data_IF_694861292118
#
_entry.id   IF_694861292118
#
_cell.length_a   1.000
_cell.length_b   1.000
_cell.length_c   1.000
_cell.angle_alpha   90.00
_cell.angle_beta   90.00
_cell.angle_gamma   90.00
#
_symmetry.space_group_name_H-M   'P 1'
#
loop_
_entity.id
_entity.type
_entity.pdbx_description
1 polymer ?
#
# COMPACT_ATOMS: atom_id res chain seq x y z
N UNK A 1 -4.66 23.20 42.06
CA UNK A 1 -3.64 23.20 40.50
C UNK A 1 -3.66 21.80 40.47
N UNK A 2 -4.65 21.50 39.46
CA UNK A 2 -4.54 20.02 38.63
C UNK A 2 -3.64 20.25 38.15
N UNK A 3 -2.85 18.62 37.84
CA UNK A 3 -1.87 18.18 36.72
C UNK A 3 -2.64 18.56 35.23
N UNK A 4 -1.88 20.21 34.55
CA UNK A 4 -2.48 19.46 32.71
C UNK A 4 -2.21 17.84 32.46
N UNK A 5 -3.23 17.81 32.47
CA UNK A 5 -3.20 16.41 31.03
C UNK A 5 -2.32 16.64 29.90
N UNK A 6 -1.14 15.99 29.93
CA UNK A 6 -0.03 16.00 28.96
C UNK A 6 -1.24 14.99 27.69
N UNK A 7 -2.32 15.39 27.39
CA UNK A 7 -2.85 14.88 26.06
C UNK A 7 -1.94 14.39 25.34
N UNK A 8 -1.55 13.58 25.08
CA UNK A 8 -0.58 13.11 24.04
C UNK A 8 -1.35 13.44 22.72
N UNK A 9 -1.42 14.54 22.21
CA UNK A 9 -1.84 15.51 20.74
C UNK A 9 -0.99 14.45 19.43
N UNK A 10 -1.96 13.48 19.39
CA UNK A 10 -1.39 12.38 17.84
C UNK A 10 -2.13 13.74 16.81
N UNK A 11 -0.72 13.59 16.39
CA UNK A 11 -0.64 13.93 14.99
C UNK A 11 -2.11 13.87 14.04
N UNK A 12 -2.93 15.44 13.64
CA UNK A 12 -3.59 15.21 12.98
C UNK A 12 -3.56 15.54 11.44
N UNK A 13 -4.31 14.77 10.87
CA UNK A 13 -4.36 15.32 9.43
C UNK A 13 -4.68 16.94 9.34
N UNK A 14 -4.50 18.45 8.44
CA UNK A 14 -4.44 19.53 8.62
C UNK A 14 -5.68 19.42 7.36
N UNK A 15 -6.11 18.71 6.38
CA UNK A 15 -7.15 19.09 5.72
C UNK A 15 -7.92 17.41 4.87
N UNK A 16 -9.06 17.96 4.43
CA UNK A 16 -9.18 16.85 4.12
C UNK A 16 -8.65 15.85 2.77
N UNK A 17 -8.03 17.12 1.91
CA UNK A 17 -7.43 16.72 0.89
C UNK A 17 -6.09 16.31 1.34
N UNK A 18 -5.91 16.25 1.64
CA UNK A 18 -4.17 15.77 3.17
C UNK A 18 -4.63 14.49 3.54
N UNK A 19 -5.56 14.06 3.89
CA UNK A 19 -6.31 12.72 4.27
C UNK A 19 -6.66 11.73 3.42
N UNK A 20 -7.15 12.20 2.22
CA UNK A 20 -7.65 11.40 1.11
C UNK A 20 -5.75 11.49 0.02
N UNK A 21 -5.54 12.00 0.03
CA UNK A 21 -3.75 11.28 -0.46
C UNK A 21 -2.88 10.69 0.04
N UNK A 22 -3.50 10.72 1.48
CA UNK A 22 -2.49 10.01 2.82
C UNK A 22 -2.91 8.92 2.52
N UNK A 23 -4.26 8.39 2.37
CA UNK A 23 -5.11 6.93 2.55
C UNK A 23 -4.97 6.59 1.15
N UNK A 24 -4.89 7.61 0.11
CA UNK A 24 -5.00 7.04 -1.75
C UNK A 24 -3.14 6.13 -1.60
N UNK A 25 -2.14 7.20 -0.81
CA UNK A 25 -0.70 6.76 -1.05
C UNK A 25 -0.71 5.40 -0.49
N UNK A 26 -1.68 5.06 0.51
CA UNK A 26 -1.04 4.04 1.87
C UNK A 26 -1.91 2.46 0.68
N UNK A 27 -2.96 2.87 0.05
CA UNK A 27 -3.77 2.12 -1.15
C UNK A 27 -2.43 2.02 -2.25
N UNK A 28 -2.16 3.03 -2.81
CA UNK A 28 -1.16 2.60 -3.96
C UNK A 28 -0.44 2.44 -4.01
N UNK A 29 0.11 0.92 -3.75
CA UNK A 29 1.39 0.76 -3.66
C UNK A 29 2.07 -0.05 -4.60
N UNK A 30 2.90 -0.76 -4.25
CA UNK A 30 4.19 -1.97 -5.32
C UNK A 30 2.53 -3.19 -5.70
N UNK A 31 2.14 -3.77 -4.88
CA UNK A 31 1.10 -4.69 -5.21
C UNK A 31 -0.41 -4.42 -5.71
N UNK A 32 -0.76 -2.74 -6.39
CA UNK A 32 -1.55 -2.29 -7.45
C UNK A 32 -0.40 -2.27 -8.71
N UNK A 33 0.71 -1.92 -8.39
CA UNK A 33 1.04 -1.15 -9.47
C UNK A 33 1.86 -2.37 -10.57
N UNK A 34 2.20 -3.14 -9.53
CA UNK A 34 2.90 -4.55 -10.08
C UNK A 34 2.09 -5.74 -9.83
N UNK A 35 1.36 -6.57 -8.76
CA UNK A 35 0.50 -7.39 -8.15
C UNK A 35 -0.77 -7.30 -9.17
N UNK A 36 -1.61 -6.56 -9.04
CA UNK A 36 -2.50 -6.33 -9.60
C UNK A 36 -2.54 -6.76 -11.04
N UNK A 37 -1.84 -6.42 -11.90
CA UNK A 37 -1.73 -6.84 -13.30
C UNK A 37 -1.37 -7.96 -13.41
N UNK A 38 -0.63 -8.35 -12.60
CA UNK A 38 0.10 -10.05 -12.63
C UNK A 38 -0.88 -11.10 -12.04
N UNK A 39 -1.85 -10.77 -11.42
CA UNK A 39 -2.96 -11.67 -10.61
C UNK A 39 -3.98 -11.03 -12.06
N UNK A 40 -4.26 -10.14 -12.35
CA UNK A 40 -5.35 -10.10 -13.35
C UNK A 40 -5.20 -10.52 -15.13
N UNK A 41 -3.57 -10.67 -15.21
CA UNK A 41 -3.18 -11.96 -16.28
C UNK A 41 -3.29 -13.54 -16.23
N UNK A 42 -2.94 -13.94 -14.70
CA UNK A 42 -3.14 -14.82 -14.52
C UNK A 42 -4.29 -15.10 -13.83
N UNK A 43 -5.74 -14.76 -13.86
CA UNK A 43 -6.67 -15.05 -13.17
C UNK A 43 -8.05 -14.92 -14.01
N UNK A 44 -7.77 -14.80 -15.57
CA UNK A 44 -8.43 -14.74 -16.51
C UNK A 44 -9.10 -12.90 -16.78
N UNK A 45 -8.25 -12.17 -16.71
CA UNK A 45 -8.43 -11.04 -17.14
C UNK A 45 -9.35 -10.27 -16.48
N UNK A 46 -10.19 -9.91 -17.76
CA UNK A 46 -11.19 -8.66 -17.16
C UNK A 46 -12.52 -9.51 -16.05
N UNK A 47 -12.58 -10.98 -16.23
CA UNK A 47 -13.51 -11.83 -15.20
C UNK A 47 -12.96 -11.02 -13.49
N UNK A 48 -11.31 -11.23 -13.62
CA UNK A 48 -10.91 -11.02 -12.14
C UNK A 48 -10.48 -9.67 -11.87
N UNK A 49 -10.97 -8.86 -13.00
CA UNK A 49 -10.83 -7.26 -12.70
C UNK A 49 -12.72 -7.11 -12.39
N UNK A 50 -13.26 -7.82 -12.97
CA UNK A 50 -14.84 -7.28 -12.40
C UNK A 50 -14.89 -7.95 -11.05
N UNK A 51 -14.60 -9.31 -10.88
CA UNK A 51 -15.12 -10.45 -9.10
C UNK A 51 -14.52 -9.00 -8.23
N UNK A 52 -12.93 -8.63 -8.70
CA UNK A 52 -12.61 -7.58 -7.65
C UNK A 52 -12.89 -6.27 -7.09
N UNK A 53 -13.40 -5.69 -8.09
CA UNK A 53 -14.49 -4.46 -8.18
C UNK A 53 -15.79 -4.46 -7.33
N UNK A 54 -16.78 -6.10 -7.22
CA UNK A 54 -17.84 -6.82 -6.54
C UNK A 54 -17.47 -6.29 -5.29
N UNK A 55 -15.97 -6.95 -5.01
CA UNK A 55 -15.26 -7.84 -3.54
C UNK A 55 -15.27 -6.40 -3.39
N UNK A 56 -14.27 -5.34 -3.93
CA UNK A 56 -13.93 -4.39 -3.16
C UNK A 56 -14.91 -3.40 -2.55
N UNK A 57 -15.94 -3.32 -3.59
CA UNK A 57 -17.03 -2.92 -2.98
C UNK A 57 -18.05 -2.90 -1.75
N UNK A 58 -18.28 -4.51 -2.34
CA UNK A 58 -19.22 -5.52 -1.22
C UNK A 58 -18.23 -6.00 0.09
N UNK A 59 -17.32 -5.75 0.04
CA UNK A 59 -16.13 -6.33 1.33
C UNK A 59 -15.52 -5.59 1.94
N UNK A 60 -14.69 -4.92 0.88
CA UNK A 60 -13.27 -4.06 1.52
C UNK A 60 -13.69 -2.98 1.54
N UNK A 61 -14.74 -2.38 1.41
CA UNK A 61 -15.03 -0.52 1.66
C UNK A 61 -16.13 -0.70 3.13
N UNK A 62 -17.28 -1.42 2.79
CA UNK A 62 -17.65 -1.52 4.55
C UNK A 62 -16.36 -2.14 5.52
N UNK A 63 -15.33 -2.97 5.46
CA UNK A 63 -14.74 -3.20 6.25
C UNK A 63 -13.39 -1.81 6.24
N UNK A 64 -13.16 -1.10 5.56
CA UNK A 64 -12.77 -0.35 5.78
C UNK A 64 -12.66 1.16 5.96
N UNK A 65 -14.57 1.29 6.25
CA UNK A 65 -15.21 2.14 7.03
C UNK A 65 -15.22 1.81 8.31
N UNK A 66 -15.35 0.49 8.57
CA UNK A 66 -15.51 -0.09 10.17
C UNK A 66 -13.91 0.47 10.81
N UNK A 67 -13.03 0.65 10.10
CA UNK A 67 -11.35 0.39 10.30
C UNK A 67 -11.41 1.66 11.06
N UNK A 68 -11.64 2.64 9.99
CA UNK A 68 -11.55 4.18 9.96
C UNK A 68 -12.91 4.38 11.09
N UNK A 69 -13.88 4.02 11.35
CA UNK A 69 -14.80 4.24 12.75
C UNK A 69 -14.50 3.94 14.21
N UNK A 70 -13.93 2.86 13.74
CA UNK A 70 -13.21 2.04 15.25
C UNK A 70 -11.97 3.14 15.58
N UNK A 71 -11.16 3.18 14.00
CA UNK A 71 -9.67 4.40 14.73
C UNK A 71 -10.07 5.57 15.28
N UNK A 72 -11.65 6.43 14.98
CA UNK A 72 -12.00 7.43 15.33
C UNK A 72 -12.63 7.23 16.51
N UNK A 73 -13.33 6.35 17.42
CA UNK A 73 -13.86 5.88 18.14
C UNK A 73 -12.83 5.88 19.05
N UNK A 74 -11.70 5.28 19.26
CA UNK A 74 -10.81 4.87 20.25
C UNK A 74 -10.13 5.64 20.44
N UNK A 75 -9.24 6.17 19.09
CA UNK A 75 -8.27 6.89 19.32
C UNK A 75 -6.77 6.37 19.64
N UNK A 76 -7.22 4.97 19.04
CA UNK A 76 -5.75 4.44 19.88
C UNK A 76 -5.27 3.19 18.56
N UNK A 77 -4.22 2.70 18.47
CA UNK A 77 -3.37 1.82 17.72
C UNK A 77 -4.14 0.57 17.70
N UNK A 78 -3.97 -0.41 16.62
CA UNK A 78 -4.60 -1.70 16.72
C UNK A 78 -5.20 -2.37 18.33
N UNK A 79 -3.79 -3.02 18.78
CA UNK A 79 -3.38 -3.22 20.09
C UNK A 79 -4.34 -2.61 20.75
N UNK A 80 -4.30 -1.53 21.30
CA UNK A 80 -4.94 -1.02 21.90
C UNK A 80 -6.67 -0.65 21.79
N UNK A 81 -6.86 -0.44 20.22
CA UNK A 81 -7.99 0.05 20.14
C UNK A 81 -9.11 -1.55 20.03
N UNK A 82 -8.66 -2.89 20.25
CA UNK A 82 -9.42 -3.78 19.49
C UNK A 82 -9.98 -4.45 20.81
N UNK A 83 -9.32 -4.32 22.03
CA UNK A 83 -10.04 -4.78 23.55
C UNK A 83 -10.67 -3.78 23.75
N UNK A 84 -11.28 -2.48 23.63
CA UNK A 84 -11.96 -1.39 23.93
C UNK A 84 -13.56 -1.83 23.37
N UNK A 85 -13.59 -2.33 22.05
CA UNK A 85 -15.02 -2.61 21.46
C UNK A 85 -15.61 -3.59 22.48
N UNK A 86 -15.34 -4.55 23.46
CA UNK A 86 -15.91 -5.42 24.32
C UNK A 86 -15.23 -5.29 25.67
N UNK A 87 -16.52 -5.41 26.44
CA UNK A 87 -16.14 -6.01 27.93
C UNK A 87 -15.67 -6.88 28.65
N UNK A 88 -15.91 -8.10 27.99
CA UNK A 88 -15.75 -9.60 27.75
C UNK A 88 -14.11 -9.97 27.67
N UNK A 89 -13.95 -10.46 29.10
CA UNK A 89 -12.30 -10.72 29.91
C UNK A 89 -11.31 -11.47 27.87
N UNK A 90 -12.32 -12.56 27.99
CA UNK A 90 -11.72 -13.17 26.45
C UNK A 90 -11.56 -12.72 25.25
N UNK A 91 -12.57 -11.80 24.79
CA UNK A 91 -12.67 -10.85 23.75
C UNK A 91 -11.52 -9.84 23.89
N UNK A 92 -11.78 -9.82 24.82
CA UNK A 92 -10.45 -8.17 25.00
C UNK A 92 -8.90 -9.01 24.73
N UNK A 93 -8.39 -10.04 25.23
CA UNK A 93 -7.31 -10.81 25.23
C UNK A 93 -7.22 -11.08 23.31
N UNK A 94 -8.42 -11.81 22.51
CA UNK A 94 -8.19 -11.72 21.62
C UNK A 94 -8.19 -10.76 20.45
N UNK A 95 -8.74 -9.46 21.58
CA UNK A 95 -8.42 -8.41 20.67
C UNK A 95 -6.69 -7.73 20.43
N UNK A 96 -6.42 -8.15 21.44
CA UNK A 96 -4.99 -7.71 21.77
C UNK A 96 -3.96 -8.41 21.01
N UNK A 97 -4.33 -9.96 21.05
CA UNK A 97 -3.60 -10.90 20.26
C UNK A 97 -3.94 -10.80 18.53
N UNK A 98 -4.88 -10.31 18.33
CA UNK A 98 -5.15 -9.92 16.45
C UNK A 98 -4.60 -8.43 16.18
N UNK A 99 -4.64 -7.34 17.30
CA UNK A 99 -3.56 -6.20 17.03
C UNK A 99 -1.90 -6.72 16.92
N UNK A 100 -1.75 -7.59 18.21
CA UNK A 100 -0.13 -7.87 17.44
C UNK A 100 -0.10 -8.77 16.41
N UNK A 101 -0.86 -9.06 16.38
CA UNK A 101 -0.68 -9.90 14.72
C UNK A 101 -1.01 -9.16 13.39
N UNK A 102 -1.58 -8.04 13.55
CA UNK A 102 -1.53 -7.14 12.72
C UNK A 102 -0.38 -6.64 12.57
N UNK A 103 0.47 -6.17 13.61
CA UNK A 103 1.86 -5.55 13.78
C UNK A 103 2.54 -6.05 13.26
N UNK A 104 2.75 -7.58 13.40
CA UNK A 104 3.07 -8.68 12.67
C UNK A 104 3.30 -8.58 11.41
N UNK A 105 2.05 -8.76 10.85
CA UNK A 105 2.15 -8.91 9.33
C UNK A 105 2.11 -6.97 9.08
N UNK A 106 2.10 -6.38 9.39
CA UNK A 106 2.59 -5.24 8.93
C UNK A 106 4.16 -4.88 8.59
N UNK A 107 4.91 -5.85 9.77
CA UNK A 107 6.40 -5.33 9.69
C UNK A 107 7.07 -6.28 8.26
N UNK A 108 6.50 -7.52 8.66
CA UNK A 108 6.65 -8.45 7.12
C UNK A 108 6.72 -7.54 6.36
N UNK A 109 5.00 -7.18 5.24
CA UNK A 109 4.90 -6.09 4.43
C UNK A 109 6.15 -5.33 4.03
N UNK A 110 6.37 -4.31 5.33
CA UNK A 110 7.15 -3.33 5.69
C UNK A 110 8.81 -3.91 5.08
N UNK A 111 9.15 -5.19 5.26
CA UNK A 111 10.29 -5.61 4.86
C UNK A 111 10.86 -5.77 3.66
N UNK A 112 9.76 -6.65 3.04
CA UNK A 112 9.38 -7.01 2.27
C UNK A 112 9.60 -5.58 0.86
N UNK A 113 8.85 -4.88 1.34
CA UNK A 113 8.34 -3.38 0.47
C UNK A 113 9.88 -2.76 0.72
N UNK A 114 10.68 -2.99 1.42
CA UNK A 114 12.15 -2.26 1.79
C UNK A 114 12.93 -2.72 0.66
N UNK A 115 12.85 -4.07 0.78
CA UNK A 115 14.10 -5.04 -0.60
C UNK A 115 13.75 -4.40 -1.60
N UNK A 116 12.32 -4.83 -2.01
CA UNK A 116 11.86 -4.56 -3.58
C UNK A 116 12.08 -2.63 -3.77
N UNK A 117 12.18 -1.57 -2.71
CA UNK A 117 11.98 -0.44 -3.26
C UNK A 117 13.21 -0.05 -3.22
N UNK A 118 13.94 -0.87 -2.47
CA UNK A 118 15.81 -0.70 -2.31
C UNK A 118 16.15 -0.90 -3.70
N UNK A 119 15.74 -2.43 -4.32
CA UNK A 119 16.34 -3.07 -5.73
C UNK A 119 15.72 -1.89 -6.67
N UNK A 120 14.47 -1.12 -6.95
CA UNK A 120 14.17 0.03 -7.76
C UNK A 120 14.67 1.30 -7.49
N UNK A 121 15.40 1.50 -6.25
CA UNK A 121 16.31 2.69 -6.34
C UNK A 121 17.38 2.61 -6.78
N UNK A 122 17.80 1.54 -6.82
CA UNK A 122 19.38 0.66 -7.77
C UNK A 122 19.13 1.31 -9.26
N UNK A 123 18.17 1.23 -9.45
CA UNK A 123 17.90 1.26 -10.86
C UNK A 123 18.17 2.75 -11.73
N UNK A 124 17.29 3.76 -10.42
CA UNK A 124 17.60 4.82 -11.31
C UNK A 124 19.05 5.50 -11.51
N UNK A 125 20.08 5.12 -10.49
CA UNK A 125 21.58 5.84 -11.08
C UNK A 125 21.72 4.75 -12.06
N UNK A 126 21.62 3.55 -12.06
CA UNK A 126 21.88 2.62 -12.87
C UNK A 126 21.68 2.87 -14.52
N UNK A 127 20.40 3.59 -14.63
CA UNK A 127 20.28 4.15 -15.76
C UNK A 127 20.54 4.80 -16.50
N UNK A 128 21.07 6.27 -15.09
CA UNK A 128 21.65 7.49 -15.68
C UNK A 128 23.43 6.47 -15.79
N UNK A 129 23.97 5.95 -14.91
CA UNK A 129 25.30 5.74 -15.06
C UNK A 129 25.60 4.57 -16.94
N UNK A 130 24.28 3.90 -17.39
CA UNK A 130 24.35 3.51 -18.17
C UNK A 130 24.20 4.44 -19.77
N UNK A 131 23.50 5.65 -19.27
CA UNK A 131 23.50 6.95 -19.89
C UNK A 131 24.72 7.83 -20.36
N UNK A 132 25.36 7.62 -19.46
CA UNK A 132 26.81 8.78 -19.25
C UNK A 132 28.37 7.43 -19.81
N UNK A 133 27.57 6.38 -20.24
CA UNK A 133 28.55 5.16 -20.96
C UNK A 133 29.67 5.09 -19.54
N UNK A 134 29.44 5.11 -18.12
CA UNK A 134 30.18 4.47 -16.96
C UNK A 134 29.84 3.31 -16.87
N UNK A 135 30.28 2.06 -17.91
CA UNK A 135 29.71 0.87 -17.68
C UNK A 135 30.33 -0.20 -16.29
N UNK A 136 31.69 0.04 -15.48
CA UNK A 136 31.59 -0.40 -13.72
C UNK A 136 30.75 -0.01 -13.27
N UNK A 137 30.06 1.05 -13.20
CA UNK A 137 29.10 1.90 -12.13
C UNK A 137 27.97 1.11 -12.58
N UNK A 138 27.42 1.31 -13.34
CA UNK A 138 25.99 0.23 -14.48
C UNK A 138 26.07 -0.66 -13.94
N UNK A 139 27.76 -1.93 -14.51
CA UNK A 139 27.27 -2.96 -14.20
C UNK A 139 27.27 -3.20 -12.86
N UNK A 140 27.81 -2.55 -11.99
CA UNK A 140 27.36 -3.00 -10.03
C UNK A 140 26.39 -2.85 -9.81
N UNK A 141 25.79 -1.68 -10.52
CA UNK A 141 24.33 -1.16 -10.23
C UNK A 141 23.25 -1.98 -10.38
N UNK A 142 23.24 -2.74 -11.70
CA UNK A 142 22.68 -3.80 -12.70
C UNK A 142 22.77 -5.01 -11.72
N UNK A 143 24.02 -5.54 -11.25
CA UNK A 143 24.28 -6.93 -10.68
C UNK A 143 23.49 -6.78 -9.13
N UNK A 144 22.52 -7.87 -8.90
CA UNK A 144 22.16 -7.79 -7.62
C UNK A 144 23.15 -9.03 -6.63
N UNK A 145 23.91 -8.12 -5.98
CA UNK A 145 24.97 -8.23 -4.29
C UNK A 145 24.05 -7.99 -3.59
N UNK A 146 24.58 -8.37 -2.15
CA UNK A 146 23.81 -8.22 -0.88
C UNK A 146 24.76 -7.11 -0.47
N UNK A 147 25.90 -6.39 -0.61
CA UNK A 147 26.49 -5.60 -0.49
C UNK A 147 25.16 -3.93 -0.69
N UNK A 148 24.90 -4.40 -2.07
CA UNK A 148 24.18 -3.49 -2.81
C UNK A 148 22.94 -3.47 -2.28
N UNK A 149 22.36 -4.43 -2.13
CA UNK A 149 20.85 -4.71 -2.03
C UNK A 149 20.45 -3.98 -0.19
N UNK A 150 22.09 -4.56 0.43
CA UNK A 150 21.74 -3.57 1.71
C UNK A 150 22.00 -2.36 1.95
N UNK A 151 22.77 -1.81 0.78
CA UNK A 151 22.41 -0.09 0.89
C UNK A 151 21.99 0.50 0.74
N UNK A 152 20.78 -0.02 -0.41
CA UNK A 152 19.98 0.58 -1.09
C UNK A 152 18.62 0.54 -0.14
N UNK A 153 18.59 -0.83 0.43
CA UNK A 153 17.36 -1.62 1.19
C UNK A 153 17.79 -0.37 2.67
N UNK A 154 18.86 -0.25 2.86
CA UNK A 154 18.86 0.90 3.75
C UNK A 154 18.69 2.11 3.80
N UNK A 155 19.06 2.51 2.64
CA UNK A 155 18.96 4.17 2.37
C UNK A 155 17.46 4.21 2.35
N UNK A 156 16.70 3.61 1.16
CA UNK A 156 15.02 3.82 1.45
C UNK A 156 14.55 3.82 2.89
N UNK A 157 15.27 2.86 4.00
CA UNK A 157 14.33 2.45 5.22
C UNK A 157 14.66 3.67 5.74
N UNK A 158 16.07 3.96 5.79
CA UNK A 158 16.23 5.37 6.61
C UNK A 158 15.75 6.72 5.85
N UNK A 159 15.40 6.91 4.58
CA UNK A 159 14.54 7.90 3.86
C UNK A 159 12.97 7.93 4.63
N UNK A 160 12.27 6.33 4.48
CA UNK A 160 11.23 6.26 4.83
C UNK A 160 10.91 6.74 6.86
N UNK A 161 12.06 6.29 7.10
CA UNK A 161 12.12 6.50 8.91
C UNK A 161 12.05 8.39 9.00
N UNK A 162 12.68 8.73 8.13
CA UNK A 162 13.08 10.07 8.44
C UNK A 162 12.23 11.24 7.73
N UNK A 163 11.19 10.54 7.14
CA UNK A 163 9.68 11.21 6.77
C UNK A 163 8.63 11.01 7.67
N UNK A 164 8.75 9.66 8.32
CA UNK A 164 7.54 9.14 9.36
C UNK A 164 7.96 9.75 10.42
N UNK A 165 9.18 9.96 11.07
CA UNK A 165 9.42 10.86 12.28
C UNK A 165 9.33 12.18 11.95
N UNK A 166 9.08 12.52 11.43
CA UNK A 166 8.30 14.35 11.35
C UNK A 166 6.75 14.21 11.27
N UNK A 167 6.54 13.18 11.67
CA UNK A 167 4.56 12.96 12.03
C UNK A 167 3.84 13.66 10.71
N UNK A 168 2.52 13.12 11.61
CA UNK A 168 1.70 13.13 10.21
C UNK A 168 1.65 14.35 9.47
N UNK A 169 1.28 15.99 9.99
CA UNK A 169 1.40 16.47 8.89
C UNK A 169 2.18 17.23 8.37
N UNK A 170 3.88 17.18 8.84
CA UNK A 170 5.00 17.98 8.13
C UNK A 170 5.78 16.26 7.48
N UNK A 171 5.31 15.07 7.50
CA UNK A 171 5.64 14.00 7.26
C UNK A 171 5.08 13.28 6.23
N UNK A 172 3.93 12.59 6.87
CA UNK A 172 3.02 11.81 5.88
C UNK A 172 2.08 12.46 4.63
N UNK A 173 1.56 13.63 5.56
CA UNK A 173 0.67 13.88 4.98
C UNK A 173 1.13 15.45 3.80
N UNK A 174 2.29 15.75 4.20
CA UNK A 174 3.02 16.82 3.25
C UNK A 174 4.05 15.59 1.62
N UNK A 175 4.30 14.31 1.87
CA UNK A 175 4.69 13.99 1.15
C UNK A 175 3.90 13.73 0.34
N UNK A 176 2.77 12.37 0.98
CA UNK A 176 1.62 12.04 -0.28
C UNK A 176 0.60 12.99 -0.72
N UNK A 177 0.60 14.42 -0.62
CA UNK A 177 -0.16 15.40 -1.23
C UNK A 177 1.12 15.55 -2.39
N UNK A 178 2.24 15.41 -2.32
CA UNK A 178 3.36 16.00 -3.24
C UNK A 178 3.05 14.37 -4.50
N UNK A 179 3.53 13.71 -3.49
CA UNK A 179 4.04 11.96 -4.48
C UNK A 179 2.66 11.53 -5.46
N UNK A 180 1.39 11.94 -5.11
CA UNK A 180 0.42 11.18 -5.41
C UNK A 180 -0.07 11.53 -6.76
N UNK A 181 -0.34 13.03 -6.78
CA UNK A 181 -0.24 13.57 -8.09
C UNK A 181 0.66 13.22 -9.18
N UNK A 182 2.03 13.11 -8.52
CA UNK A 182 3.32 12.91 -9.82
C UNK A 182 3.27 11.21 -9.92
N UNK A 183 2.86 10.62 -9.38
CA UNK A 183 2.72 8.79 -9.61
C UNK A 183 1.63 8.69 -10.93
N UNK A 184 0.27 9.52 -10.46
CA UNK A 184 -0.96 9.77 -11.35
C UNK A 184 -0.53 10.03 -12.70
N UNK A 185 0.29 11.66 -12.74
CA UNK A 185 0.54 12.25 -14.12
C UNK A 185 1.40 10.91 -14.17
N UNK A 186 2.13 10.40 -13.95
CA UNK A 186 3.39 9.14 -14.41
C UNK A 186 2.87 8.16 -15.15
N UNK A 187 1.60 7.81 -14.45
CA UNK A 187 0.89 6.74 -15.04
C UNK A 187 -0.20 7.05 -15.83
N UNK A 188 -0.31 7.75 -16.07
CA UNK A 188 -1.09 8.16 -17.22
C UNK A 188 -0.20 8.62 -18.51
N UNK A 189 1.06 9.48 -18.46
CA UNK A 189 2.04 9.20 -19.23
C UNK A 189 2.39 7.74 -19.41
N UNK A 190 2.60 6.90 -18.45
CA UNK A 190 3.25 5.23 -19.38
C UNK A 190 1.84 4.72 -20.31
N UNK A 191 0.12 5.05 -19.51
CA UNK A 191 -0.64 4.38 -20.47
C UNK A 191 -0.92 5.00 -21.33
N UNK A 192 -0.45 6.30 -21.46
CA UNK A 192 -0.85 7.22 -23.06
C UNK A 192 0.48 6.04 -23.78
N UNK A 193 1.72 6.22 -23.18
CA UNK A 193 2.17 5.47 -24.56
C UNK A 193 2.23 4.28 -25.02
N UNK A 194 2.11 3.55 -23.88
CA UNK A 194 1.70 2.00 -23.73
C UNK A 194 0.37 1.91 -25.31
N UNK A 195 -0.73 2.58 -24.66
CA UNK A 195 -1.73 2.53 -25.76
C UNK A 195 -1.22 3.27 -27.14
N UNK A 196 -0.09 3.72 -27.21
CA UNK A 196 0.51 3.77 -28.73
C UNK A 196 1.17 2.47 -29.14
N UNK A 197 1.38 1.67 -28.86
CA UNK A 197 2.40 0.04 -28.81
C UNK A 197 1.26 -0.45 -30.19
N UNK A 198 2.25 -1.35 -30.66
CA UNK A 198 1.34 -2.51 -31.24
C UNK A 198 0.82 -3.46 -30.41
N UNK A 199 -0.01 -4.05 -30.83
CA UNK A 199 -0.81 -5.31 -29.86
C UNK A 199 -1.82 -4.81 -28.72
N UNK A 200 -1.66 -3.46 -28.51
CA UNK A 200 -2.17 -2.21 -26.82
C UNK A 200 -3.63 -2.62 -26.97
N UNK A 201 -4.22 -3.02 -28.15
CA UNK A 201 -5.98 -3.11 -28.19
C UNK A 201 -6.08 -4.12 -27.74
N UNK A 202 -5.48 -5.70 -27.66
CA UNK A 202 -5.81 -6.96 -27.31
C UNK A 202 -5.19 -7.16 -25.96
N UNK A 203 -4.19 -6.49 -25.03
CA UNK A 203 -3.95 -5.85 -24.00
C UNK A 203 -5.36 -5.46 -22.92
N UNK A 204 -5.80 -4.14 -23.66
CA UNK A 204 -7.15 -3.70 -22.97
C UNK A 204 -8.31 -4.47 -23.07
N UNK A 205 -8.24 -5.34 -24.46
CA UNK A 205 -9.45 -6.52 -24.54
C UNK A 205 -9.63 -7.21 -23.27
N UNK A 206 -8.29 -8.20 -23.01
CA UNK A 206 -7.69 -8.49 -21.92
C UNK A 206 -8.30 -8.33 -20.87
N UNK A 207 -8.23 -6.96 -20.46
CA UNK A 207 -8.86 -6.27 -19.06
C UNK A 207 -10.67 -5.67 -19.00
N UNK A 208 -10.68 -5.45 -20.21
CA UNK A 208 -12.25 -4.94 -20.34
C UNK A 208 -13.19 -6.00 -20.33
N UNK A 209 -13.04 -7.29 -21.20
CA UNK A 209 -14.40 -8.11 -21.44
C UNK A 209 -13.86 -8.99 -20.56
N UNK A 210 -14.81 -9.25 -19.52
CA UNK A 210 -14.88 -10.84 -18.74
C UNK A 210 -15.07 -11.40 -19.53
N UNK A 211 -14.31 -12.84 -19.30
CA UNK A 211 -14.90 -14.25 -19.19
C UNK A 211 -16.01 -14.35 -18.34
N UNK A 212 -17.10 -14.55 -18.24
CA UNK A 212 -17.81 -15.34 -17.54
C UNK A 212 -17.83 -16.32 -17.10
N UNK A 213 -17.51 -16.88 -17.41
CA UNK A 213 -17.27 -18.63 -17.45
C UNK A 213 -16.32 -18.74 -16.17
N UNK A 214 -15.34 -18.04 -15.98
CA UNK A 214 -14.41 -18.02 -14.85
C UNK A 214 -14.57 -17.35 -13.59
N UNK A 215 -16.16 -16.31 -13.91
CA UNK A 215 -15.98 -15.65 -12.40
C UNK A 215 -16.56 -16.32 -11.18
N UNK A 216 -16.92 -17.35 -11.13
CA UNK A 216 -17.22 -18.52 -10.03
C UNK A 216 -16.36 -19.54 -9.80
N UNK A 217 -15.24 -19.42 -10.65
CA UNK A 217 -14.05 -19.89 -10.46
C UNK A 217 -13.24 -19.76 -8.68
N UNK A 218 -13.14 -20.34 -7.74
CA UNK A 218 -12.77 -20.43 -6.42
C UNK A 218 -11.38 -20.06 -6.22
N UNK A 219 -10.51 -19.98 -7.53
CA UNK A 219 -9.03 -19.69 -7.57
C UNK A 219 -9.19 -18.21 -7.60
N UNK A 220 -9.70 -17.47 -8.36
CA UNK A 220 -10.48 -16.37 -9.07
C UNK A 220 -10.90 -15.53 -7.82
N UNK A 221 -11.78 -15.82 -7.19
CA UNK A 221 -12.62 -15.72 -5.87
C UNK A 221 -11.60 -15.26 -5.16
N UNK A 222 -11.31 -16.05 -4.75
CA UNK A 222 -9.81 -15.96 -3.62
C UNK A 222 -8.57 -15.32 -3.76
N UNK A 223 -8.22 -15.06 -4.95
CA UNK A 223 -7.47 -13.88 -5.61
C UNK A 223 -7.66 -12.80 -5.93
N UNK A 224 -8.90 -12.50 -6.32
CA UNK A 224 -9.68 -10.99 -6.17
C UNK A 224 -9.80 -10.24 -4.49
N UNK A 225 -10.50 -11.28 -3.88
CA UNK A 225 -10.65 -11.28 -2.48
C UNK A 225 -9.38 -10.65 -2.04
N UNK A 226 -8.18 -11.62 -1.98
CA UNK A 226 -7.13 -11.63 -1.86
C UNK A 226 -6.37 -9.84 -1.81
N UNK A 227 -6.45 -9.32 -3.31
CA UNK A 227 -6.22 -8.33 -3.49
C UNK A 227 -7.28 -7.12 -2.98
N UNK A 228 -8.41 -7.24 -3.02
CA UNK A 228 -9.00 -6.00 -2.81
C UNK A 228 -9.09 -5.87 -1.29
N UNK A 229 -8.55 -6.47 -0.31
CA UNK A 229 -8.50 -6.31 0.91
C UNK A 229 -6.48 -6.19 1.08
N UNK A 230 -6.21 -6.19 0.24
CA UNK A 230 -4.60 -5.71 -0.42
C UNK A 230 -4.44 -3.91 -0.35
N UNK A 231 -5.09 -3.93 -1.49
CA UNK A 231 -4.99 -2.71 -2.46
C UNK A 231 -5.75 -1.65 -0.91
N UNK A 232 -6.73 -1.94 -0.59
CA UNK A 232 -7.32 -0.78 0.62
C UNK A 232 -6.53 -1.33 1.86
N UNK A 233 -5.64 -1.99 2.11
CA UNK A 233 -4.60 -1.76 3.16
C UNK A 233 -5.36 -2.51 4.47
N UNK A 234 -6.28 -3.09 4.51
CA UNK A 234 -6.94 -3.63 5.13
C UNK A 234 -6.25 -4.71 6.57
N UNK A 235 -7.19 -5.34 7.32
CA UNK A 235 -6.69 -6.26 8.11
C UNK A 235 -5.30 -5.99 9.41
N UNK A 236 -4.23 -4.91 8.87
CA UNK A 236 -2.87 -4.63 8.75
C UNK A 236 -3.34 -3.15 10.26
N UNK A 237 -4.66 -2.83 10.45
CA UNK A 237 -4.38 -1.28 11.46
C UNK A 237 -4.10 0.38 10.76
N UNK A 238 -3.86 0.12 9.19
CA UNK A 238 -3.28 1.23 9.30
C UNK A 238 -4.36 2.23 8.94
N UNK A 239 -5.70 1.76 8.74
CA UNK A 239 -6.93 2.66 8.17
C UNK A 239 -7.72 3.07 9.39
N UNK A 240 -7.37 2.06 10.05
CA UNK A 240 -7.57 2.38 12.12
C UNK A 240 -6.83 3.27 12.71
N UNK A 241 -5.49 3.57 12.03
CA UNK A 241 -4.52 4.27 12.62
C UNK A 241 -4.65 5.93 11.76
N UNK A 242 -5.42 5.78 10.72
CA UNK A 242 -5.59 6.95 9.59
C UNK A 242 -7.00 7.78 10.19
N UNK A 243 -7.88 6.93 10.99
CA UNK A 243 -8.89 7.42 11.66
C UNK A 243 -8.80 8.08 12.92
N UNK A 244 -7.77 7.36 13.44
CA UNK A 244 -7.58 7.65 14.29
C UNK A 244 -7.09 9.27 15.04
#
# INVERSE_FOLDING_TARGET
MAPEDATNERGQFSSRFGFITAATGSAVGLGNIWGFPTQTASHGGGAFVLVYLVLAFLLAYPALMAELIIGRHTRHNMVGALPQLTTKPVLKILGRATGLYGVVIASLILSFYAIVAGWLMAQVPASLANISSQQPAANWLNQSSLPRDILFCGLFSLLTASIVARGVKDGIERWSTRLMPALVLLMLGLAATVLTLPGAMEGLRLYVLPDFSLILDPGLITSAMGQAFFSLSLGVGTMLIYGS
#
